data_IF_779939367471
#
_entry.id   IF_779939367471
#
_cell.length_a   1.000
_cell.length_b   1.000
_cell.length_c   1.000
_cell.angle_alpha   90.00
_cell.angle_beta   90.00
_cell.angle_gamma   90.00
#
_symmetry.space_group_name_H-M   'P 1'
#
loop_
_entity.id
_entity.type
_entity.pdbx_description
1 polymer ?
#
# COMPACT_ATOMS: atom_id res chain seq x y z
N UNK A 1 -22.96 0.06 6.17
CA UNK A 1 -22.73 -0.65 5.08
C UNK A 1 -21.55 -0.32 4.26
N UNK A 2 -21.23 0.90 4.00
CA UNK A 2 -20.02 1.56 3.29
C UNK A 2 -18.78 1.27 3.85
N UNK A 3 -18.79 1.76 5.32
CA UNK A 3 -17.51 1.45 6.21
C UNK A 3 -17.00 -0.28 6.31
N UNK A 4 -18.27 -1.01 6.77
CA UNK A 4 -17.84 -2.37 6.87
C UNK A 4 -17.35 -3.07 5.33
N UNK A 5 -17.98 -2.33 4.60
CA UNK A 5 -17.17 -3.42 2.80
C UNK A 5 -15.80 -2.61 2.93
N UNK A 6 -15.57 -1.66 3.57
CA UNK A 6 -13.88 -0.84 2.89
C UNK A 6 -12.99 -1.76 3.74
N UNK A 7 -13.34 -2.17 5.41
CA UNK A 7 -13.10 -2.81 6.24
C UNK A 7 -12.43 -4.22 5.29
N UNK A 8 -13.27 -4.65 4.79
CA UNK A 8 -13.30 -5.95 4.37
C UNK A 8 -12.58 -6.16 2.94
N UNK A 9 -12.37 -4.78 2.21
CA UNK A 9 -11.77 -5.05 1.06
C UNK A 9 -10.10 -5.04 1.41
N UNK A 10 -9.94 -3.88 2.56
CA UNK A 10 -8.44 -3.34 3.26
C UNK A 10 -8.06 -4.61 3.94
N UNK A 11 -8.29 -5.43 4.52
CA UNK A 11 -8.00 -6.34 5.19
C UNK A 11 -7.18 -7.53 3.97
N UNK A 12 -8.02 -7.67 2.64
CA UNK A 12 -8.10 -8.86 1.61
C UNK A 12 -7.33 -8.20 0.68
N UNK A 13 -7.14 -7.25 0.55
CA UNK A 13 -6.50 -6.72 -1.33
C UNK A 13 -5.56 -6.95 -0.97
N UNK A 14 -4.67 -7.33 -2.22
CA UNK A 14 -2.99 -8.54 -2.28
C UNK A 14 -2.82 -7.27 -3.48
N UNK A 15 -1.53 -6.77 -3.39
CA UNK A 15 -0.50 -6.30 -4.26
C UNK A 15 0.17 -7.23 -5.88
N UNK A 16 -0.08 -6.98 -6.86
CA UNK A 16 0.14 -7.57 -7.90
C UNK A 16 1.23 -6.77 -8.86
N UNK A 17 2.63 -6.97 -8.72
CA UNK A 17 3.72 -6.01 -9.72
C UNK A 17 4.11 -7.00 -10.63
N UNK A 18 3.94 -6.77 -12.03
CA UNK A 18 5.03 -7.14 -13.23
C UNK A 18 5.41 -6.00 -13.72
N UNK A 19 6.56 -5.88 -14.72
CA UNK A 19 7.35 -5.37 -15.71
C UNK A 19 6.63 -5.03 -16.69
N UNK A 20 6.37 -3.90 -17.16
CA UNK A 20 5.98 -3.44 -18.44
C UNK A 20 6.79 -3.90 -19.28
N UNK A 21 6.81 -3.82 -20.71
CA UNK A 21 7.44 -3.82 -21.74
C UNK A 21 8.85 -3.10 -21.55
N UNK A 22 8.37 -1.68 -21.48
CA UNK A 22 9.57 -0.78 -20.91
C UNK A 22 10.36 -0.96 -19.90
N UNK A 23 9.94 -1.77 -18.59
CA UNK A 23 10.69 -2.08 -17.77
C UNK A 23 11.25 -3.20 -17.47
N UNK A 24 11.01 -4.26 -18.69
CA UNK A 24 12.10 -4.82 -18.88
C UNK A 24 13.18 -4.57 -19.81
N UNK A 25 13.43 -3.14 -20.33
CA UNK A 25 14.50 -2.78 -21.03
C UNK A 25 14.85 -1.52 -20.51
N UNK A 26 14.75 -0.92 -19.26
CA UNK A 26 14.84 0.00 -18.42
C UNK A 26 15.11 -0.08 -17.28
N UNK A 27 14.68 -1.00 -16.82
CA UNK A 27 14.75 -1.23 -15.08
C UNK A 27 16.13 -2.16 -14.98
N UNK A 28 17.17 -1.62 -14.35
CA UNK A 28 18.15 -2.63 -13.99
C UNK A 28 18.58 -2.24 -12.29
N UNK A 29 19.53 -3.46 -11.83
CA UNK A 29 20.15 -3.86 -10.94
C UNK A 29 20.42 -2.39 -10.01
N UNK A 30 20.66 -1.34 -10.16
CA UNK A 30 20.84 0.09 -9.47
C UNK A 30 19.18 0.32 -8.99
N UNK A 31 17.70 -0.27 -9.61
CA UNK A 31 16.56 0.78 -9.15
C UNK A 31 16.56 -0.11 -7.78
N UNK A 32 15.88 0.26 -7.03
CA UNK A 32 14.98 0.13 -5.51
C UNK A 32 14.06 -1.09 -5.58
N UNK A 33 13.13 -1.04 -6.78
CA UNK A 33 12.56 -1.56 -7.11
C UNK A 33 13.11 -2.87 -8.09
N UNK A 34 14.41 -3.14 -8.19
CA UNK A 34 14.49 -3.95 -9.12
C UNK A 34 14.40 -5.67 -8.57
N UNK A 35 15.01 -5.87 -7.16
CA UNK A 35 14.73 -7.19 -6.62
C UNK A 35 13.44 -7.61 -6.41
N UNK A 36 12.27 -6.58 -6.58
CA UNK A 36 10.66 -6.24 -5.83
C UNK A 36 9.87 -6.32 -7.50
N UNK A 37 10.52 -6.79 -8.20
CA UNK A 37 10.27 -6.53 -9.93
C UNK A 37 8.93 -6.74 -10.15
N UNK A 38 8.96 -8.35 -9.89
CA UNK A 38 7.70 -9.75 -9.73
C UNK A 38 7.41 -9.63 -8.23
N UNK A 39 6.04 -9.26 -8.27
CA UNK A 39 5.20 -9.50 -6.42
C UNK A 39 4.05 -10.06 -7.14
N UNK A 40 3.67 -11.31 -6.59
CA UNK A 40 2.52 -12.06 -6.67
C UNK A 40 1.41 -12.51 -5.54
N UNK A 41 0.97 -11.54 -5.59
CA UNK A 41 -0.27 -10.96 -4.14
C UNK A 41 0.15 -10.93 -2.96
N UNK A 42 1.59 -9.83 -2.80
CA UNK A 42 1.52 -9.43 -1.55
C UNK A 42 0.28 -8.67 -0.66
N UNK A 43 -0.49 -8.93 0.30
CA UNK A 43 -1.03 -8.60 1.09
C UNK A 43 -0.58 -7.04 1.46
N UNK A 44 -1.54 -5.99 0.97
CA UNK A 44 -1.60 -4.85 1.50
C UNK A 44 -0.83 -4.15 2.98
N UNK A 45 -1.55 -4.85 3.57
CA UNK A 45 -0.92 -4.96 5.38
C UNK A 45 0.57 -5.35 5.09
N UNK A 46 1.17 -5.66 4.54
CA UNK A 46 2.72 -6.18 4.66
C UNK A 46 3.22 -5.37 3.91
N UNK A 47 2.84 -3.78 3.25
CA UNK A 47 3.55 -3.58 2.42
C UNK A 47 4.30 -2.45 3.35
N UNK A 48 5.69 -2.25 3.67
CA UNK A 48 6.91 -1.40 4.77
C UNK A 48 7.22 -0.36 3.89
N UNK A 49 6.61 0.92 5.09
CA UNK A 49 6.87 2.07 4.85
C UNK A 49 6.77 2.94 3.91
N UNK A 50 8.03 3.22 2.87
CA UNK A 50 8.41 3.79 1.62
C UNK A 50 8.14 3.23 0.80
N UNK A 51 8.14 1.63 0.39
CA UNK A 51 7.90 0.81 -0.26
C UNK A 51 6.83 0.89 -1.78
N UNK A 52 5.91 1.23 -1.28
CA UNK A 52 5.30 1.30 -2.12
C UNK A 52 4.97 3.07 -3.04
N UNK A 53 6.09 3.88 -2.12
CA UNK A 53 6.41 5.19 -2.56
C UNK A 53 7.45 4.52 -4.21
N UNK A 54 8.21 3.72 -4.12
CA UNK A 54 9.56 3.88 -5.09
C UNK A 54 8.18 2.51 -6.50
N UNK A 55 7.51 1.81 -6.07
CA UNK A 55 6.20 1.03 -6.47
C UNK A 55 5.47 2.17 -7.73
N UNK A 56 5.47 2.84 -6.95
CA UNK A 56 4.35 4.16 -7.47
C UNK A 56 5.59 5.23 -8.18
N UNK A 57 6.35 5.32 -7.80
CA UNK A 57 7.24 6.17 -8.75
C UNK A 57 7.66 4.61 -10.41
N UNK A 58 7.74 3.85 -10.02
CA UNK A 58 7.94 3.09 -10.83
C UNK A 58 6.55 2.84 -11.81
N UNK A 59 5.37 2.92 -11.45
CA UNK A 59 4.54 2.83 -11.97
C UNK A 59 3.72 3.88 -13.02
N UNK A 60 4.41 5.27 -12.29
CA UNK A 60 4.16 6.28 -13.65
C UNK A 60 5.25 6.49 -14.31
N UNK A 61 6.54 6.16 -14.26
CA UNK A 61 7.55 5.81 -15.42
C UNK A 61 7.26 5.05 -16.07
N UNK A 62 5.96 4.09 -16.30
CA UNK A 62 5.43 2.68 -16.91
C UNK A 62 6.46 2.18 -16.67
N UNK A 63 7.51 1.65 -16.03
CA UNK A 63 7.85 0.25 -15.81
C UNK A 63 7.57 -0.65 -15.11
N UNK A 64 6.43 -0.56 -13.97
CA UNK A 64 5.69 -1.41 -13.43
C UNK A 64 4.49 -1.45 -13.67
N UNK A 65 3.52 -2.62 -14.14
CA UNK A 65 2.35 -2.55 -13.71
C UNK A 65 1.95 -2.82 -12.62
N UNK A 66 1.18 -2.34 -11.84
CA UNK A 66 0.55 -2.72 -10.52
C UNK A 66 -1.06 -2.54 -10.03
N UNK A 67 -1.62 -4.10 -10.08
CA UNK A 67 -2.73 -4.32 -9.61
C UNK A 67 -2.92 -4.67 -8.48
N UNK A 68 -4.12 -3.72 -7.93
CA UNK A 68 -4.86 -4.14 -6.64
C UNK A 68 -6.10 -5.52 -7.14
N UNK A 69 -6.05 -6.81 -6.01
CA UNK A 69 -6.57 -7.82 -6.30
C UNK A 69 -7.33 -8.30 -4.63
N UNK A 70 -8.78 -8.07 -4.80
CA UNK A 70 -9.34 -8.96 -3.58
C UNK A 70 -9.27 -10.15 -3.61
N UNK A 71 -8.74 -11.29 -3.06
CA UNK A 71 -8.16 -12.09 -2.64
C UNK A 71 -8.66 -12.93 -0.91
N UNK A 72 -10.10 -13.06 -0.60
CA UNK A 72 -10.13 -13.66 0.88
C UNK A 72 -10.14 -14.97 0.78
N UNK A 73 -9.05 -15.39 1.94
CA UNK A 73 -9.20 -16.65 1.61
C UNK A 73 -10.07 -17.83 2.72
N UNK A 74 -10.97 -18.20 2.32
CA UNK A 74 -11.84 -18.60 2.99
C UNK A 74 -12.10 -20.24 2.80
N UNK A 75 -11.20 -21.59 2.13
CA UNK A 75 -10.94 -21.97 2.48
C UNK A 75 -9.57 -22.71 1.63
N UNK A 76 -8.80 -23.67 2.29
CA UNK A 76 -7.34 -23.76 1.89
C UNK A 76 -7.62 -23.85 0.01
N UNK A 77 -8.69 -24.43 -0.55
CA UNK A 77 -8.70 -24.90 -1.73
C UNK A 77 -9.09 -24.13 -3.06
N UNK A 78 -10.27 -22.86 -2.42
CA UNK A 78 -10.99 -22.00 -3.50
C UNK A 78 -10.81 -20.69 -2.80
N UNK A 79 -9.90 -19.21 -3.05
CA UNK A 79 -9.87 -18.17 -2.56
C UNK A 79 -10.95 -17.54 -3.47
N UNK A 80 -11.57 -17.05 -2.26
CA UNK A 80 -12.79 -15.89 -2.84
C UNK A 80 -12.33 -14.60 -3.56
N UNK A 81 -12.29 -14.64 -5.22
CA UNK A 81 -11.37 -13.38 -5.68
C UNK A 81 -12.42 -12.12 -5.59
N UNK A 82 -13.75 -12.09 -5.50
CA UNK A 82 -14.42 -11.13 -5.88
C UNK A 82 -14.56 -10.56 -4.44
N UNK A 83 -14.71 -9.26 -4.67
CA UNK A 83 -15.27 -8.52 -3.54
C UNK A 83 -17.00 -8.68 -3.47
N UNK A 84 -17.72 -8.50 -4.39
CA UNK A 84 -18.94 -8.61 -4.31
C UNK A 84 -19.78 -10.24 -4.07
N UNK A 85 -18.81 -10.82 -4.56
CA UNK A 85 -18.99 -12.89 -3.84
C UNK A 85 -19.04 -12.51 -2.72
N UNK A 86 -17.94 -12.15 -2.08
CA UNK A 86 -17.48 -11.61 -0.05
C UNK A 86 -18.19 -11.78 0.39
N UNK A 87 -19.05 -10.45 -0.38
CA UNK A 87 -20.65 -9.47 0.94
C UNK A 87 -21.52 -10.54 0.67
N UNK A 88 -21.99 -10.80 -0.74
CA UNK A 88 -23.14 -11.36 -1.34
C UNK A 88 -23.38 -12.80 -0.20
N UNK A 89 -22.17 -13.90 -0.07
CA UNK A 89 -22.13 -14.88 0.63
C UNK A 89 -22.96 -15.01 1.64
N UNK A 90 -23.05 -13.68 2.70
CA UNK A 90 -23.76 -13.44 3.61
C UNK A 90 -25.15 -13.03 3.77
N UNK A 91 -25.53 -12.87 2.31
CA UNK A 91 -26.71 -12.55 2.09
C UNK A 91 -27.93 -11.08 2.70
N UNK A 92 -27.38 -10.77 2.70
CA UNK A 92 -27.52 -9.05 3.49
C UNK A 92 -28.72 -8.73 3.28
N UNK A 93 -29.01 -8.84 1.82
CA UNK A 93 -31.11 -8.10 1.46
C UNK A 93 -31.44 -9.60 1.04
N UNK A 94 -31.32 -10.86 1.46
CA UNK A 94 -32.32 -12.08 0.90
C UNK A 94 -33.67 -12.08 1.63
N UNK A 95 -34.70 -12.27 1.46
CA UNK A 95 -35.75 -12.72 1.92
C UNK A 95 -36.01 -14.09 1.65
N UNK A 96 -36.31 -14.77 3.60
CA UNK A 96 -36.46 -16.26 3.45
C UNK A 96 -37.37 -16.37 3.34
N UNK A 97 -37.76 -16.61 1.91
CA UNK A 97 -39.37 -17.30 1.84
C UNK A 97 -38.77 -17.64 0.24
N UNK A 98 -39.83 -19.11 0.24
CA UNK A 98 -39.73 -20.01 -1.37
C UNK A 98 -41.15 -19.41 -2.33
N UNK A 99 -41.90 -18.54 -1.79
CA UNK A 99 -42.56 -17.97 -3.45
C UNK A 99 -41.89 -17.37 -4.08
N UNK A 100 -42.56 -17.97 -5.28
CA UNK A 100 -41.83 -17.72 -6.97
C UNK A 100 -41.60 -16.12 -6.75
N UNK A 101 -42.59 -15.60 -6.70
CA UNK A 101 -42.24 -14.07 -6.27
C UNK A 101 -41.32 -13.42 -5.68
N UNK A 102 -40.97 -13.93 -4.99
CA UNK A 102 -39.48 -13.42 -3.23
C UNK A 102 -38.25 -14.17 -4.12
N UNK A 103 -38.72 -15.16 -4.88
CA UNK A 103 -37.46 -15.55 -5.44
C UNK A 103 -36.86 -14.65 -6.80
N UNK A 104 -37.68 -14.12 -7.53
CA UNK A 104 -37.30 -13.15 -8.82
C UNK A 104 -37.10 -12.21 -7.87
N UNK A 105 -37.57 -11.55 -6.69
CA UNK A 105 -37.31 -10.52 -6.25
C UNK A 105 -35.90 -10.80 -5.91
N UNK A 106 -35.27 -11.98 -4.89
CA UNK A 106 -34.27 -12.06 -3.90
C UNK A 106 -33.07 -11.99 -5.71
N UNK A 107 -33.51 -12.34 -6.75
CA UNK A 107 -32.23 -12.38 -7.66
C UNK A 107 -32.33 -11.10 -8.15
N UNK A 108 -33.46 -10.39 -8.34
CA UNK A 108 -32.87 -8.86 -8.77
C UNK A 108 -31.77 -7.91 -7.66
N UNK A 109 -32.33 -8.59 -6.37
CA UNK A 109 -31.81 -7.26 -5.30
C UNK A 109 -29.97 -8.00 -5.42
N UNK A 110 -29.79 -9.46 -5.64
CA UNK A 110 -28.74 -9.66 -5.77
C UNK A 110 -27.92 -9.37 -6.79
N UNK A 111 -28.70 -9.31 -8.49
CA UNK A 111 -27.96 -8.22 -9.41
C UNK A 111 -27.81 -6.95 -9.05
N UNK A 112 -28.54 -6.29 -8.76
CA UNK A 112 -28.24 -4.83 -8.37
C UNK A 112 -27.47 -4.61 -7.35
N UNK A 113 -27.17 -5.47 -6.21
CA UNK A 113 -26.00 -5.15 -5.26
C UNK A 113 -25.08 -5.52 -5.70
N UNK A 114 -24.75 -6.78 -6.53
CA UNK A 114 -23.66 -7.08 -7.27
C UNK A 114 -22.40 -5.97 -8.22
N UNK A 115 -23.82 -5.49 -9.02
CA UNK A 115 -23.37 -4.12 -10.00
C UNK A 115 -23.22 -2.83 -8.82
N UNK A 116 -23.75 -2.61 -7.75
CA UNK A 116 -23.50 -1.80 -7.47
C UNK A 116 -21.86 -2.11 -6.60
N UNK A 117 -21.57 -3.00 -6.09
CA UNK A 117 -20.29 -3.30 -5.36
C UNK A 117 -19.39 -2.75 -6.85
N UNK A 118 -19.63 -3.71 -7.81
CA UNK A 118 -18.27 -4.35 -8.77
C UNK A 118 -18.16 -2.84 -9.67
N UNK A 119 -19.36 -2.31 -9.83
CA UNK A 119 -18.77 -0.83 -10.76
C UNK A 119 -19.18 0.80 -10.36
N UNK A 120 -19.17 0.57 -9.04
CA UNK A 120 -19.31 1.94 -7.86
C UNK A 120 -18.57 2.05 -6.77
N UNK A 121 -18.78 0.74 -5.98
CA UNK A 121 -18.12 1.03 -4.60
C UNK A 121 -16.15 0.62 -5.32
N UNK A 122 -16.06 -0.95 -5.74
CA UNK A 122 -14.70 -1.00 -6.28
C UNK A 122 -13.72 -0.19 -6.39
N UNK A 123 -14.32 0.04 -7.76
CA UNK A 123 -13.34 2.10 -8.04
C UNK A 123 -12.68 2.92 -7.34
N UNK A 124 -14.04 3.19 -6.31
CA UNK A 124 -13.67 4.12 -5.63
C UNK A 124 -13.02 3.64 -4.39
N UNK A 125 -13.03 2.21 -4.03
CA UNK A 125 -11.93 2.07 -2.92
C UNK A 125 -10.72 1.54 -3.79
N UNK A 126 -10.65 1.21 -4.56
CA UNK A 126 -9.22 0.79 -5.30
C UNK A 126 -8.55 2.62 -5.69
N UNK A 127 -9.06 3.56 -5.63
CA UNK A 127 -8.30 4.77 -5.78
C UNK A 127 -8.17 5.31 -4.59
N UNK A 128 -8.98 4.99 -3.36
CA UNK A 128 -8.92 5.52 -1.85
C UNK A 128 -7.40 4.65 -1.77
N UNK A 129 -7.38 3.34 -1.99
CA UNK A 129 -6.52 2.59 -1.64
C UNK A 129 -5.23 3.48 -2.23
N UNK A 130 -5.17 3.39 -3.25
CA UNK A 130 -4.03 4.10 -4.31
C UNK A 130 -3.94 5.21 -3.25
N UNK A 131 -4.45 6.18 -3.45
CA UNK A 131 -4.36 7.58 -2.19
C UNK A 131 -3.20 7.54 -0.89
N UNK A 132 -3.92 6.87 -0.44
CA UNK A 132 -3.89 5.98 0.70
C UNK A 132 -2.39 5.47 1.70
N UNK A 133 -1.87 4.63 0.38
CA UNK A 133 -0.93 3.81 0.50
C UNK A 133 0.20 4.95 0.08
N UNK A 134 0.01 6.07 -1.31
CA UNK A 134 1.14 6.86 -1.49
C UNK A 134 1.23 7.74 -0.07
N UNK A 135 0.61 8.45 0.23
CA UNK A 135 0.15 9.39 1.59
C UNK A 135 1.09 8.87 2.59
N UNK A 136 0.90 7.80 3.10
CA UNK A 136 1.34 7.23 4.03
C UNK A 136 2.88 7.03 3.78
N UNK A 137 3.59 6.26 2.53
CA UNK A 137 4.17 5.96 2.27
C UNK A 137 5.35 7.09 2.03
N UNK A 138 4.80 8.63 1.61
CA UNK A 138 5.12 10.12 1.54
C UNK A 138 5.41 10.18 3.30
N UNK A 139 4.98 9.93 3.96
CA UNK A 139 4.91 10.44 5.36
C UNK A 139 5.63 9.61 6.18
N UNK A 140 5.89 8.07 5.66
CA UNK A 140 7.30 7.59 6.34
C UNK A 140 8.65 8.45 5.55
N UNK A 141 9.07 8.78 4.46
CA UNK A 141 10.21 9.02 3.85
C UNK A 141 10.05 10.19 4.81
N UNK A 142 8.77 11.37 4.99
CA UNK A 142 9.07 12.78 5.72
C UNK A 142 9.76 12.50 6.89
N UNK A 143 9.25 11.45 7.82
CA UNK A 143 9.84 10.69 9.07
C UNK A 143 11.10 10.61 9.19
N UNK A 144 11.69 9.54 8.04
CA UNK A 144 13.15 9.23 8.08
C UNK A 144 13.88 10.64 7.82
N UNK A 145 13.45 11.08 6.83
CA UNK A 145 14.09 13.05 6.78
C UNK A 145 14.28 13.63 7.81
N UNK A 146 13.19 13.76 8.51
CA UNK A 146 12.91 14.48 9.33
C UNK A 146 14.42 14.42 10.88
N UNK A 147 14.08 12.82 11.22
CA UNK A 147 15.10 12.09 12.05
C UNK A 147 16.46 12.10 11.75
N UNK A 148 16.68 12.15 10.41
CA UNK A 148 18.22 11.67 9.65
C UNK A 148 18.83 13.23 10.12
N UNK A 149 18.16 13.98 10.04
CA UNK A 149 18.39 15.85 10.02
C UNK A 149 18.80 16.10 11.54
N UNK A 150 17.57 15.66 12.36
CA UNK A 150 17.76 16.41 13.98
C UNK A 150 18.89 15.31 14.09
N UNK A 151 18.99 14.29 14.01
CA UNK A 151 20.32 13.45 14.53
C UNK A 151 21.92 13.66 13.56
N UNK A 152 21.93 14.59 12.73
CA UNK A 152 22.62 15.11 12.28
C UNK A 152 23.27 16.64 12.84
N UNK A 153 21.81 17.43 13.51
CA UNK A 153 22.02 18.63 14.13
C UNK A 153 22.25 18.56 15.47
N UNK A 154 21.76 17.58 16.24
CA UNK A 154 22.22 16.98 17.43
C UNK A 154 22.89 17.37 18.20
N UNK A 155 24.68 16.44 17.65
CA UNK A 155 25.93 16.71 18.01
C UNK A 155 25.80 18.33 18.41
N UNK A 156 26.46 18.60 19.96
CA UNK A 156 26.93 19.56 20.11
C UNK A 156 28.20 20.33 19.46
N UNK A 157 28.46 21.78 19.23
CA UNK A 157 29.28 22.15 18.72
C UNK A 157 30.78 21.23 19.59
N UNK A 158 31.64 20.94 18.86
CA UNK A 158 32.83 20.37 19.33
C UNK A 158 33.23 20.96 20.19
N UNK A 159 33.62 19.78 21.53
CA UNK A 159 33.87 20.45 22.55
C UNK A 159 35.76 19.77 22.62
N UNK A 160 36.10 20.66 22.93
CA UNK A 160 38.14 20.45 22.51
C UNK A 160 38.35 19.58 24.01
N UNK A 161 38.93 18.66 24.37
CA UNK A 161 39.17 18.85 25.21
C UNK A 161 40.21 19.21 26.03
N UNK A 162 40.69 19.31 27.25
CA UNK A 162 41.64 20.07 28.28
C UNK A 162 42.95 19.89 27.48
N UNK A 163 44.01 19.05 27.08
CA UNK A 163 44.54 18.92 26.09
C UNK A 163 44.74 19.63 24.78
N UNK A 164 43.68 19.76 24.14
CA UNK A 164 43.58 20.36 23.08
C UNK A 164 43.36 21.76 23.43
N UNK A 165 42.96 22.29 24.49
CA UNK A 165 43.01 23.58 24.68
C UNK A 165 44.87 24.43 24.99
N UNK A 166 45.16 23.11 26.02
CA UNK A 166 46.55 23.78 26.37
C UNK A 166 47.60 24.02 25.14
N UNK A 167 47.26 22.95 24.31
CA UNK A 167 48.03 23.40 22.75
C UNK A 167 48.03 24.28 22.27
N UNK A 168 47.07 24.85 22.14
CA UNK A 168 46.73 26.44 21.57
C UNK A 168 46.99 27.74 22.26
N UNK A 169 47.05 27.33 23.57
CA UNK A 169 47.46 27.96 24.29
C UNK A 169 49.37 28.46 24.36
N UNK A 170 50.18 27.69 24.08
CA UNK A 170 51.20 27.17 24.05
C UNK A 170 52.19 27.88 22.34
N UNK A 171 51.07 27.64 21.32
CA UNK A 171 51.20 28.59 20.07
C UNK A 171 51.21 30.00 20.30
N UNK A 172 50.83 30.57 20.88
CA UNK A 172 50.24 31.99 20.87
C UNK A 172 51.28 32.62 21.87
N UNK A 173 52.15 31.68 22.96
CA UNK A 173 52.93 32.27 23.56
C UNK A 173 54.18 32.97 22.57
N UNK A 174 54.94 32.10 21.59
CA UNK A 174 55.85 32.15 21.06
C UNK A 174 55.75 32.98 19.67
N UNK A 175 55.36 34.03 19.71
CA UNK A 175 55.48 34.81 18.75
C UNK A 175 56.21 35.92 19.34
#
# INVERSE_FOLDING_TARGET
ARERIRSVYRENVKLYIHPTQKGREHLDETSPVWKMRYVKGKPVSLLEEDEYLYYHQAKVAEHLEIKFVFEKDVDETMPLRNLSDALLAEQPYRVDEYSEVVEEWNSIREKATRMAIDEMVLPFLEKELEEKLLEEAKESVLLKCAKAMYTRLEPAAFQPSEDQLEDEDEDVARQ
#
